data_IF_167287827206
#
_entry.id   IF_167287827206
#
_cell.length_a   1.000
_cell.length_b   1.000
_cell.length_c   1.000
_cell.angle_alpha   90.00
_cell.angle_beta   90.00
_cell.angle_gamma   90.00
#
_symmetry.space_group_name_H-M   'P 1'
#
loop_
_entity.id
_entity.type
_entity.pdbx_description
1 polymer ?
#
# COMPACT_ATOMS: atom_id res chain seq x y z
N UNK A 1 39.90 -42.03 8.40
CA UNK A 1 40.19 -42.54 6.76
C UNK A 1 40.47 -41.91 6.05
N UNK A 2 41.58 -41.71 5.79
CA UNK A 2 41.79 -40.43 4.58
C UNK A 2 41.01 -41.39 3.12
N UNK A 3 40.42 -40.56 2.43
CA UNK A 3 39.84 -41.10 1.20
C UNK A 3 40.16 -40.13 0.15
N UNK A 4 41.19 -40.81 -0.74
CA UNK A 4 41.88 -39.62 -1.73
C UNK A 4 41.52 -38.89 -2.65
N UNK A 5 41.31 -37.85 -2.63
CA UNK A 5 40.53 -36.66 -3.59
C UNK A 5 41.02 -37.14 -4.81
N UNK A 6 42.16 -37.19 -5.05
CA UNK A 6 43.15 -37.78 -6.78
C UNK A 6 42.64 -38.23 -7.76
N UNK A 7 42.09 -39.61 -7.05
CA UNK A 7 41.05 -40.35 -7.96
C UNK A 7 40.20 -40.07 -8.88
N UNK A 8 39.11 -39.07 -8.57
CA UNK A 8 38.06 -38.63 -9.36
C UNK A 8 38.60 -38.01 -10.18
N UNK A 9 39.89 -36.52 -10.28
CA UNK A 9 39.86 -35.77 -11.39
C UNK A 9 40.24 -36.56 -12.38
N UNK A 10 41.05 -37.20 -12.12
CA UNK A 10 41.97 -38.43 -13.22
C UNK A 10 40.76 -39.38 -14.07
N UNK A 11 39.60 -39.14 -12.93
CA UNK A 11 38.63 -40.19 -14.15
C UNK A 11 37.73 -39.54 -14.88
N UNK A 12 37.65 -38.01 -14.74
CA UNK A 12 36.73 -37.31 -14.54
C UNK A 12 37.49 -37.10 -15.92
N UNK A 13 38.99 -36.52 -16.14
CA UNK A 13 39.90 -36.21 -17.03
C UNK A 13 39.58 -37.30 -18.68
N UNK A 14 39.70 -38.48 -18.23
CA UNK A 14 40.04 -39.73 -19.25
C UNK A 14 38.11 -39.68 -19.77
N UNK A 15 37.52 -39.77 -18.97
CA UNK A 15 36.14 -39.96 -19.87
C UNK A 15 35.42 -38.46 -20.36
N UNK A 16 36.26 -37.38 -20.24
CA UNK A 16 36.00 -36.08 -21.33
C UNK A 16 36.74 -36.43 -22.38
N UNK A 17 37.74 -37.15 -22.47
CA UNK A 17 39.16 -37.44 -23.14
C UNK A 17 38.41 -38.17 -24.19
N UNK A 18 37.97 -39.67 -23.91
CA UNK A 18 37.38 -40.84 -24.85
C UNK A 18 35.68 -39.82 -25.39
N UNK A 19 35.28 -39.01 -24.70
CA UNK A 19 33.59 -38.75 -25.10
C UNK A 19 34.45 -37.24 -26.28
N UNK A 20 35.43 -36.57 -26.36
CA UNK A 20 35.55 -35.63 -27.24
C UNK A 20 36.17 -36.26 -28.86
N UNK A 21 36.23 -38.13 -29.10
CA UNK A 21 36.56 -38.68 -29.65
C UNK A 21 34.76 -39.23 -30.08
N UNK A 22 33.89 -39.61 -29.52
CA UNK A 22 32.99 -39.88 -29.86
C UNK A 22 31.92 -38.49 -30.38
N UNK A 23 32.35 -37.33 -29.95
CA UNK A 23 31.51 -36.35 -30.48
C UNK A 23 32.50 -35.43 -32.02
N UNK A 24 33.06 -36.33 -32.52
CA UNK A 24 33.56 -36.26 -34.00
C UNK A 24 32.67 -36.93 -35.02
N UNK A 25 31.77 -38.23 -34.08
CA UNK A 25 30.97 -39.26 -35.42
C UNK A 25 30.01 -39.13 -34.73
N UNK A 26 28.84 -38.22 -35.71
CA UNK A 26 27.59 -38.53 -35.93
C UNK A 26 26.85 -37.38 -35.01
N UNK A 27 25.67 -37.07 -35.49
CA UNK A 27 24.49 -35.59 -34.51
C UNK A 27 24.03 -36.12 -33.04
N UNK A 28 24.60 -37.30 -32.53
CA UNK A 28 23.77 -37.61 -31.50
C UNK A 28 25.00 -37.35 -30.38
N UNK A 29 26.07 -36.42 -30.45
CA UNK A 29 27.31 -36.21 -30.49
C UNK A 29 26.99 -34.57 -29.28
N UNK A 30 26.34 -33.93 -30.01
CA UNK A 30 25.86 -32.18 -29.96
C UNK A 30 25.06 -32.25 -28.77
N UNK A 31 23.74 -33.41 -28.54
CA UNK A 31 22.55 -33.62 -27.59
C UNK A 31 23.53 -34.24 -26.38
N UNK A 32 23.96 -35.44 -26.61
CA UNK A 32 25.13 -35.50 -24.95
C UNK A 32 25.91 -34.74 -24.88
N UNK A 33 26.71 -33.82 -25.49
CA UNK A 33 27.64 -33.03 -25.28
C UNK A 33 26.83 -31.94 -24.42
N UNK A 34 25.59 -31.70 -24.95
CA UNK A 34 24.78 -30.78 -24.04
C UNK A 34 24.36 -30.64 -23.01
N UNK A 35 24.35 -32.39 -22.84
CA UNK A 35 24.11 -33.12 -21.17
C UNK A 35 24.94 -33.11 -20.89
N UNK A 36 26.21 -33.69 -20.75
CA UNK A 36 27.37 -33.82 -20.43
C UNK A 36 28.24 -32.61 -20.08
N UNK A 37 27.90 -31.29 -20.80
CA UNK A 37 28.54 -29.99 -20.35
C UNK A 37 27.53 -29.97 -18.86
N UNK A 38 26.22 -29.68 -18.90
CA UNK A 38 25.39 -29.28 -18.06
C UNK A 38 25.22 -30.20 -17.11
N UNK A 39 25.40 -31.30 -17.07
CA UNK A 39 26.01 -32.43 -16.01
C UNK A 39 27.25 -32.10 -15.21
N UNK A 40 28.57 -31.63 -16.08
CA UNK A 40 29.52 -31.18 -15.71
C UNK A 40 29.41 -29.49 -14.69
N UNK A 41 28.60 -29.37 -14.92
CA UNK A 41 28.51 -27.68 -14.55
C UNK A 41 27.60 -27.53 -13.85
N UNK A 42 26.52 -28.68 -13.51
CA UNK A 42 25.87 -29.31 -12.09
C UNK A 42 26.71 -29.98 -11.13
N UNK A 43 27.46 -30.38 -11.58
CA UNK A 43 28.73 -30.88 -10.25
C UNK A 43 29.47 -30.39 -10.04
N UNK A 44 29.75 -29.31 -10.69
CA UNK A 44 30.91 -28.28 -10.64
C UNK A 44 29.83 -27.11 -9.12
N UNK A 45 28.66 -26.73 -9.73
CA UNK A 45 28.04 -25.71 -9.07
C UNK A 45 27.63 -26.42 -7.84
N UNK A 46 27.17 -27.88 -7.83
CA UNK A 46 27.35 -28.89 -6.14
C UNK A 46 28.04 -28.87 -5.54
N UNK A 47 29.40 -28.63 -5.93
CA UNK A 47 30.91 -29.05 -4.93
C UNK A 47 31.24 -27.03 -4.51
N UNK A 48 30.92 -25.99 -5.59
CA UNK A 48 30.89 -24.87 -4.56
C UNK A 48 29.79 -24.96 -3.78
N UNK A 49 28.35 -25.20 -3.98
CA UNK A 49 27.60 -25.36 -2.51
C UNK A 49 27.93 -25.78 -1.49
N UNK A 50 28.14 -26.97 -1.54
CA UNK A 50 29.12 -27.62 -0.44
C UNK A 50 30.24 -26.70 0.27
N UNK A 51 31.00 -26.19 -0.50
CA UNK A 51 32.18 -25.41 0.02
C UNK A 51 31.69 -24.49 0.79
N UNK A 52 30.47 -23.35 0.27
CA UNK A 52 29.73 -22.62 1.10
C UNK A 52 29.37 -22.82 1.97
N UNK A 53 28.68 -23.90 2.14
CA UNK A 53 28.06 -24.53 3.42
C UNK A 53 29.56 -25.02 4.53
N UNK A 54 30.45 -25.47 4.16
CA UNK A 54 31.32 -25.48 4.91
C UNK A 54 31.93 -24.30 5.60
N UNK A 55 31.93 -22.95 4.93
CA UNK A 55 32.24 -21.85 5.42
C UNK A 55 31.57 -21.28 5.76
N UNK A 56 29.82 -21.58 5.98
CA UNK A 56 28.82 -20.99 6.89
C UNK A 56 28.99 -21.53 8.48
N UNK A 57 29.46 -23.34 8.20
CA UNK A 57 29.63 -23.59 9.54
C UNK A 57 30.85 -23.27 9.85
N UNK A 58 31.83 -23.04 9.35
CA UNK A 58 32.94 -22.27 9.96
C UNK A 58 32.86 -20.63 10.33
N UNK A 59 31.55 -19.88 10.54
CA UNK A 59 31.05 -18.60 10.94
C UNK A 59 31.54 -18.14 9.73
N UNK A 60 32.13 -18.04 8.36
CA UNK A 60 32.50 -16.78 7.26
C UNK A 60 31.53 -17.22 6.43
N UNK A 61 30.45 -16.20 6.63
CA UNK A 61 29.39 -16.16 6.09
C UNK A 61 29.55 -15.05 4.90
N UNK A 62 30.60 -14.27 4.45
CA UNK A 62 31.23 -13.74 3.14
C UNK A 62 31.55 -14.14 2.52
N UNK A 63 32.42 -15.47 2.63
CA UNK A 63 32.68 -16.28 2.01
C UNK A 63 31.97 -17.34 1.16
N UNK A 64 31.13 -17.99 2.30
CA UNK A 64 29.83 -18.32 1.90
C UNK A 64 28.74 -18.10 0.42
N UNK A 65 28.17 -16.45 1.16
CA UNK A 65 27.67 -15.85 -0.16
C UNK A 65 28.21 -15.24 -1.29
N UNK A 66 29.43 -15.23 -1.44
CA UNK A 66 30.48 -15.26 -2.57
C UNK A 66 30.32 -16.52 -3.61
N UNK A 67 30.87 -17.73 -2.86
CA UNK A 67 30.48 -18.63 -3.60
C UNK A 67 29.00 -19.26 -3.57
N UNK A 68 28.36 -18.47 -2.97
CA UNK A 68 26.97 -19.24 -3.47
C UNK A 68 26.12 -18.81 -4.82
N UNK A 69 26.48 -17.27 -4.57
CA UNK A 69 26.26 -16.27 -5.45
C UNK A 69 26.88 -16.75 -7.10
N UNK A 70 27.90 -17.52 -7.33
CA UNK A 70 28.49 -17.90 -8.59
C UNK A 70 28.11 -19.26 -8.90
N UNK A 71 27.22 -20.00 -8.33
CA UNK A 71 27.47 -21.40 -7.93
C UNK A 71 25.39 -21.25 -8.87
N UNK A 72 26.08 -20.73 -9.89
CA UNK A 72 24.58 -21.00 -11.06
C UNK A 72 22.69 -21.32 -10.25
N UNK A 73 22.12 -22.20 -10.60
CA UNK A 73 21.07 -22.45 -10.53
C UNK A 73 20.89 -23.33 -8.74
N UNK A 74 21.75 -23.99 -8.49
CA UNK A 74 21.74 -24.76 -7.30
C UNK A 74 22.13 -23.47 -5.91
N UNK A 75 23.25 -22.70 -6.23
CA UNK A 75 23.35 -21.52 -5.17
C UNK A 75 22.66 -20.75 -5.05
N UNK A 76 21.39 -20.38 -6.26
CA UNK A 76 20.52 -19.52 -5.67
C UNK A 76 19.13 -19.96 -4.91
N UNK A 77 19.05 -21.66 -5.45
CA UNK A 77 18.02 -21.80 -4.71
C UNK A 77 18.61 -21.98 -2.76
N UNK A 78 19.97 -22.34 -2.52
CA UNK A 78 20.66 -22.21 -1.02
C UNK A 78 20.56 -21.02 -1.32
N UNK A 79 20.66 -19.60 -1.05
CA UNK A 79 20.14 -18.60 -1.02
C UNK A 79 19.06 -18.15 -0.81
N UNK A 80 18.65 -18.62 -1.50
CA UNK A 80 16.83 -18.37 -1.43
C UNK A 80 16.16 -18.98 -0.09
N UNK A 81 16.66 -19.81 0.22
CA UNK A 81 16.26 -21.16 1.33
C UNK A 81 17.12 -20.29 2.74
N UNK A 82 18.75 -19.50 2.51
CA UNK A 82 18.97 -19.10 3.59
C UNK A 82 18.17 -18.00 3.93
N UNK A 83 17.76 -17.14 2.93
CA UNK A 83 16.80 -16.24 3.24
C UNK A 83 15.38 -16.43 3.92
N UNK A 84 15.03 -17.33 3.46
CA UNK A 84 13.58 -18.01 4.39
C UNK A 84 13.99 -18.36 5.58
N UNK A 85 15.00 -18.79 5.90
CA UNK A 85 15.22 -19.26 7.16
C UNK A 85 15.90 -18.16 8.31
N UNK A 86 15.85 -17.21 7.61
CA UNK A 86 16.51 -15.69 8.41
C UNK A 86 14.87 -15.27 8.73
N UNK A 87 13.33 -15.72 8.58
CA UNK A 87 12.43 -14.73 9.22
C UNK A 87 12.62 -14.97 10.65
N UNK A 88 13.44 -14.51 11.36
CA UNK A 88 14.09 -13.86 12.57
C UNK A 88 14.25 -11.96 12.11
N UNK A 89 14.00 -11.14 12.94
CA UNK A 89 14.43 -9.70 13.23
C UNK A 89 15.88 -9.75 13.36
N UNK A 90 16.42 -10.50 14.28
CA UNK A 90 17.61 -10.58 15.32
C UNK A 90 18.72 -11.30 14.10
N UNK A 91 18.38 -11.61 12.96
CA UNK A 91 19.13 -11.83 11.73
C UNK A 91 19.65 -11.13 10.60
N UNK A 92 18.54 -9.80 10.47
CA UNK A 92 18.97 -9.09 9.39
C UNK A 92 20.07 -8.23 9.52
N UNK A 93 20.54 -7.91 10.67
CA UNK A 93 21.85 -7.13 10.33
C UNK A 93 23.24 -7.55 9.88
N UNK A 94 23.17 -9.41 10.55
CA UNK A 94 24.12 -9.11 10.50
C UNK A 94 24.30 -10.16 8.30
N UNK A 95 23.51 -10.51 8.16
CA UNK A 95 22.79 -10.75 6.81
C UNK A 95 23.34 -9.49 5.63
N UNK A 96 22.58 -8.42 5.68
CA UNK A 96 23.24 -7.20 5.47
C UNK A 96 24.23 -7.09 5.39
N UNK A 97 25.27 -6.83 6.85
CA UNK A 97 26.61 -6.19 6.92
C UNK A 97 27.29 -7.44 6.08
N UNK A 98 26.92 -8.70 5.60
CA UNK A 98 27.83 -9.55 5.08
C UNK A 98 27.60 -9.75 3.60
N UNK A 99 26.36 -9.05 3.05
CA UNK A 99 26.38 -8.54 1.87
C UNK A 99 26.57 -7.02 1.55
N UNK A 100 26.94 -6.36 2.34
CA UNK A 100 27.85 -5.44 2.35
C UNK A 100 29.08 -6.00 2.19
N UNK A 101 29.85 -6.42 2.79
CA UNK A 101 31.23 -6.97 2.79
C UNK A 101 31.44 -8.14 1.41
N UNK A 102 30.46 -8.77 1.12
CA UNK A 102 30.54 -9.54 0.06
C UNK A 102 30.62 -8.78 -1.41
N UNK A 103 30.28 -7.88 -1.85
CA UNK A 103 30.14 -7.21 -2.62
C UNK A 103 29.22 -7.15 -3.73
N UNK A 104 29.07 -6.64 -5.02
CA UNK A 104 28.55 -6.28 -6.14
C UNK A 104 27.71 -8.11 -6.56
N UNK A 105 28.84 -9.21 -6.77
CA UNK A 105 28.62 -10.26 -7.27
C UNK A 105 27.05 -11.16 -6.24
N UNK A 106 27.48 -10.94 -5.15
CA UNK A 106 26.50 -11.63 -4.12
C UNK A 106 25.10 -10.69 -4.14
N UNK A 107 25.30 -9.53 -4.42
CA UNK A 107 24.23 -8.86 -4.27
C UNK A 107 23.38 -9.08 -5.91
N UNK A 108 24.23 -9.09 -7.32
CA UNK A 108 23.66 -10.05 -8.35
C UNK A 108 22.83 -11.15 -8.14
N UNK A 109 23.43 -12.08 -7.24
CA UNK A 109 22.75 -13.23 -6.82
C UNK A 109 21.96 -13.57 -6.24
N UNK A 110 21.53 -12.34 -5.08
CA UNK A 110 20.36 -12.34 -4.24
C UNK A 110 19.53 -11.77 -5.61
N UNK A 111 19.73 -10.51 -6.46
CA UNK A 111 18.75 -10.00 -7.19
C UNK A 111 18.10 -11.52 -8.30
N UNK A 112 18.92 -12.00 -8.45
CA UNK A 112 18.48 -13.28 -9.39
C UNK A 112 17.40 -14.44 -8.71
N UNK A 113 17.32 -14.04 -7.37
CA UNK A 113 16.18 -15.22 -7.01
C UNK A 113 15.09 -14.04 -6.86
N UNK A 114 14.78 -13.08 -6.98
CA UNK A 114 13.52 -12.36 -7.03
C UNK A 114 13.01 -12.53 -8.88
N UNK A 115 13.50 -13.32 -9.53
CA UNK A 115 12.95 -13.53 -10.75
C UNK A 115 12.64 -14.78 -10.82
N UNK A 116 12.43 -15.85 -9.77
CA UNK A 116 12.36 -17.44 -9.92
C UNK A 116 11.28 -18.19 -8.90
N UNK A 117 11.07 -17.54 -7.86
CA UNK A 117 9.83 -18.19 -6.52
C UNK A 117 9.25 -17.07 -5.79
N UNK A 118 7.80 -17.70 -5.01
CA UNK A 118 6.94 -17.06 -4.21
C UNK A 118 6.94 -16.92 -2.57
N UNK A 119 7.81 -17.01 -2.18
CA UNK A 119 8.49 -16.78 -0.78
C UNK A 119 9.82 -15.87 -0.70
N UNK A 120 10.72 -16.46 -1.16
CA UNK A 120 12.23 -16.29 -1.37
C UNK A 120 12.10 -14.60 -2.03
N UNK A 121 11.17 -14.10 -2.60
CA UNK A 121 11.12 -13.05 -3.61
C UNK A 121 10.75 -11.85 -2.23
N UNK A 122 10.07 -12.15 -0.90
CA UNK A 122 10.27 -11.11 -0.33
C UNK A 122 11.42 -11.07 0.41
N UNK A 123 11.86 -11.63 1.34
CA UNK A 123 13.57 -11.80 2.23
C UNK A 123 14.61 -11.00 1.31
N UNK A 124 14.66 -11.59 -0.08
CA UNK A 124 15.68 -11.02 -1.32
C UNK A 124 14.81 -9.74 -1.42
N UNK A 125 14.07 -9.34 -1.44
CA UNK A 125 13.74 -8.18 -1.79
C UNK A 125 13.99 -6.86 -0.22
N UNK A 126 13.48 -7.29 0.84
CA UNK A 126 14.13 -7.01 1.95
C UNK A 126 15.40 -6.27 1.81
N UNK A 127 16.17 -7.43 1.80
CA UNK A 127 17.72 -7.66 1.62
C UNK A 127 18.28 -6.50 1.26
N UNK A 128 18.02 -6.87 -0.27
CA UNK A 128 18.13 -5.96 -1.07
C UNK A 128 17.64 -3.91 -1.29
N UNK A 129 16.47 -3.93 -0.86
CA UNK A 129 16.04 -2.85 -0.21
C UNK A 129 16.76 -2.19 0.83
N UNK A 130 17.03 -2.74 1.83
CA UNK A 130 17.87 -2.06 2.85
C UNK A 130 19.63 -1.95 2.42
N UNK A 131 19.98 -2.50 1.29
CA UNK A 131 21.04 -2.37 0.94
C UNK A 131 21.12 -1.01 -0.44
N UNK A 132 19.55 -0.27 -0.60
CA UNK A 132 19.65 0.30 -1.15
C UNK A 132 19.56 -0.10 -2.93
N UNK A 133 19.53 -0.89 -3.40
CA UNK A 133 19.21 -1.61 -4.49
C UNK A 133 17.84 -1.42 -5.11
N UNK A 134 17.92 -0.68 -6.39
CA UNK A 134 16.37 -0.37 -6.92
C UNK A 134 15.80 -1.17 -6.70
N UNK A 135 16.08 -2.74 -7.53
CA UNK A 135 15.35 -4.09 -7.97
C UNK A 135 14.69 -4.35 -6.33
N UNK A 136 15.19 -4.50 -5.36
CA UNK A 136 15.20 -4.82 -4.14
C UNK A 136 13.71 -4.14 -3.14
N UNK A 137 13.88 -2.83 -3.51
CA UNK A 137 13.12 -1.61 -3.24
C UNK A 137 11.50 -1.72 -4.24
N UNK A 138 11.71 -1.97 -5.59
CA UNK A 138 10.77 -2.27 -6.31
C UNK A 138 9.99 -3.94 -6.21
N UNK A 139 10.96 -4.33 -6.06
CA UNK A 139 10.16 -5.95 -5.81
C UNK A 139 9.48 -5.57 -4.27
N UNK A 140 9.81 -5.05 -3.47
CA UNK A 140 9.06 -5.26 -1.90
C UNK A 140 8.16 -3.87 -2.13
N UNK A 141 8.29 -3.24 -3.00
CA UNK A 141 6.93 -2.48 -3.15
C UNK A 141 5.80 -3.05 -4.00
N UNK A 142 5.94 -3.98 -4.79
CA UNK A 142 5.23 -4.70 -5.28
C UNK A 142 4.65 -6.13 -4.46
N UNK A 143 5.43 -6.78 -3.44
CA UNK A 143 5.26 -7.54 -2.49
C UNK A 143 4.28 -6.82 -1.52
N UNK A 144 4.54 -5.50 -0.61
CA UNK A 144 3.32 -4.88 0.13
C UNK A 144 1.96 -4.68 -0.39
N UNK A 145 2.13 -4.55 -1.44
CA UNK A 145 1.23 -4.03 -2.51
C UNK A 145 0.21 -5.43 -2.13
N UNK A 146 0.25 -7.11 -2.34
CA UNK A 146 -0.45 -7.75 -2.26
C UNK A 146 -1.62 -7.34 -1.25
N UNK A 147 -2.92 -8.02 -0.91
CA UNK A 147 -3.72 -8.11 0.27
C UNK A 147 -3.15 -8.93 1.28
N UNK A 148 -2.03 -10.18 1.19
CA UNK A 148 -1.70 -10.74 2.48
C UNK A 148 -0.50 -10.67 2.93
N UNK A 149 0.05 -9.89 3.12
CA UNK A 149 1.32 -9.51 3.54
C UNK A 149 1.28 -10.48 4.92
N UNK A 150 2.01 -11.99 4.51
CA UNK A 150 2.54 -12.71 5.84
C UNK A 150 2.82 -11.99 6.87
N UNK A 151 2.78 -12.02 7.78
CA UNK A 151 3.68 -11.44 9.17
C UNK A 151 4.58 -10.70 9.26
N UNK A 152 5.20 -10.13 8.79
CA UNK A 152 6.33 -9.49 8.69
C UNK A 152 5.98 -7.46 8.58
N UNK A 153 6.54 -7.25 9.57
CA UNK A 153 6.96 -5.85 9.93
C UNK A 153 7.83 -5.39 8.35
N UNK A 154 7.38 -5.24 7.40
CA UNK A 154 8.60 -5.12 6.22
C UNK A 154 9.48 -3.40 6.87
N UNK A 155 10.65 -3.35 6.74
CA UNK A 155 11.20 -2.04 6.78
C UNK A 155 10.71 -1.06 5.86
N UNK A 156 9.44 -0.17 6.28
CA UNK A 156 8.76 0.37 5.89
C UNK A 156 9.33 0.89 4.79
N UNK A 157 8.89 0.85 3.55
CA UNK A 157 9.76 1.75 2.40
C UNK A 157 9.65 2.96 2.40
N UNK A 158 8.98 3.56 2.68
CA UNK A 158 9.42 4.97 3.03
C UNK A 158 10.42 5.61 3.84
N UNK A 159 11.09 4.06 5.03
CA UNK A 159 12.56 4.31 5.04
C UNK A 159 13.76 4.11 4.52
N UNK A 160 13.34 3.62 3.32
CA UNK A 160 14.65 3.68 2.16
C UNK A 160 14.41 4.51 1.16
N UNK A 161 13.51 6.25 1.60
CA UNK A 161 14.07 7.63 1.08
C UNK A 161 13.50 7.30 -0.06
N UNK A 162 14.18 8.35 -1.50
CA UNK A 162 13.64 8.81 -2.44
C UNK A 162 13.04 7.46 -3.29
N UNK A 163 14.06 6.69 -3.32
CA UNK A 163 13.95 5.58 -4.01
C UNK A 163 12.42 4.63 -4.07
N UNK A 164 12.49 4.01 -2.56
CA UNK A 164 10.87 3.69 -2.13
C UNK A 164 9.75 4.43 -2.25
N UNK A 165 9.79 5.77 -1.92
CA UNK A 165 8.75 6.56 -2.39
C UNK A 165 8.51 6.71 -3.92
N UNK A 166 9.47 6.33 -4.85
CA UNK A 166 9.49 6.50 -6.42
C UNK A 166 8.66 5.40 -6.38
N UNK A 167 9.16 4.40 -5.77
CA UNK A 167 8.74 2.88 -6.63
C UNK A 167 7.51 2.74 -5.74
N UNK A 168 6.74 3.28 -4.93
CA UNK A 168 5.34 3.56 -4.08
C UNK A 168 4.32 3.86 -5.07
N UNK A 169 5.31 5.03 -5.77
CA UNK A 169 4.47 6.24 -6.50
C UNK A 169 4.05 5.08 -7.79
N UNK A 170 4.96 4.60 -8.34
CA UNK A 170 4.67 3.87 -9.24
C UNK A 170 3.80 2.55 -9.27
N UNK A 171 3.89 2.04 -8.21
CA UNK A 171 2.59 0.97 -7.55
C UNK A 171 1.54 1.44 -7.66
N UNK A 172 1.49 2.81 -6.69
CA UNK A 172 -0.10 3.14 -6.69
C UNK A 172 -0.54 3.86 -8.02
N UNK A 173 0.41 4.24 -9.42
CA UNK A 173 -0.39 5.00 -10.17
C UNK A 173 -0.89 3.72 -11.34
N UNK A 174 0.32 2.55 -11.36
CA UNK A 174 0.06 1.48 -12.56
C UNK A 174 -0.57 0.20 -11.84
N UNK A 175 0.07 -0.35 -10.80
CA UNK A 175 -0.77 -1.04 -9.50
C UNK A 175 -2.29 -2.00 -9.50
N UNK A 176 -2.15 -3.32 -8.98
CA UNK A 176 -3.45 -3.83 -8.66
C UNK A 176 -4.15 -2.96 -7.76
N UNK A 177 -5.64 -2.72 -7.67
CA UNK A 177 -6.70 -1.67 -6.77
C UNK A 177 -5.96 -2.20 -5.44
N UNK A 178 -5.71 -2.94 -4.72
CA UNK A 178 -5.38 -3.38 -3.78
C UNK A 178 -4.10 -2.83 -3.11
N UNK A 179 -3.10 -3.39 -3.98
CA UNK A 179 -1.91 -3.07 -4.18
C UNK A 179 -1.55 -1.47 -4.51
N UNK A 180 -2.83 -0.60 -5.25
CA UNK A 180 -2.19 0.80 -5.27
C UNK A 180 -3.02 1.17 -3.66
N UNK A 181 -3.93 0.72 -3.14
CA UNK A 181 -4.57 1.37 -1.86
C UNK A 181 -3.35 1.53 -0.86
N UNK A 182 -2.89 0.19 -0.81
CA UNK A 182 -1.72 0.08 0.20
C UNK A 182 -0.52 0.99 -0.23
N UNK A 183 0.06 1.31 -1.56
CA UNK A 183 0.85 2.36 -1.61
C UNK A 183 0.80 3.19 -1.41
N UNK A 184 -0.30 3.88 -1.52
CA UNK A 184 -1.11 5.38 -1.62
C UNK A 184 -0.88 5.37 0.28
N UNK A 185 -1.35 4.39 0.90
CA UNK A 185 -0.96 4.44 2.85
C UNK A 185 -0.06 4.75 2.93
N UNK A 186 0.96 3.72 2.61
CA UNK A 186 2.55 3.84 2.80
C UNK A 186 3.31 5.03 2.20
N UNK A 187 3.17 5.99 1.12
CA UNK A 187 3.12 6.97 1.01
C UNK A 187 2.97 8.22 1.62
N UNK A 188 1.26 7.73 2.73
CA UNK A 188 0.77 8.25 3.59
C UNK A 188 2.02 8.57 4.66
N UNK A 189 2.42 7.24 5.54
CA UNK A 189 2.99 7.32 6.39
C UNK A 189 4.97 7.63 6.44
N UNK A 190 5.05 8.06 4.83
CA UNK A 190 6.37 8.69 4.80
C UNK A 190 6.72 10.10 4.95
N UNK A 191 6.05 10.74 5.68
CA UNK A 191 6.05 12.35 5.95
C UNK A 191 7.22 12.82 5.02
N UNK A 192 7.38 12.24 3.18
CA UNK A 192 8.60 12.66 2.73
C UNK A 192 7.91 14.13 1.36
N UNK A 193 8.61 14.98 1.58
CA UNK A 193 8.37 15.81 0.29
C UNK A 193 7.87 15.34 -0.86
N UNK A 194 9.05 14.44 -1.34
CA UNK A 194 8.65 13.23 -2.52
C UNK A 194 7.88 12.49 -2.28
N UNK A 195 7.22 11.92 -1.62
CA UNK A 195 5.58 11.44 -1.47
C UNK A 195 4.72 12.36 -1.09
N UNK A 196 4.79 13.50 -0.48
CA UNK A 196 3.71 14.27 -0.42
C UNK A 196 3.50 14.65 -1.97
N UNK A 197 4.36 14.78 -2.83
CA UNK A 197 4.26 15.51 -4.43
C UNK A 197 3.72 14.44 -4.88
N UNK A 198 4.11 13.06 -4.49
CA UNK A 198 3.09 11.54 -5.27
C UNK A 198 1.84 11.84 -5.49
N UNK A 199 1.86 11.89 -4.15
CA UNK A 199 0.18 12.09 -3.44
C UNK A 199 -0.42 13.63 -4.27
N UNK A 200 0.27 14.03 -4.23
CA UNK A 200 -1.02 15.50 -4.83
C UNK A 200 -1.02 15.16 -6.25
N UNK A 201 0.01 14.60 -7.55
CA UNK A 201 0.11 13.77 -8.58
C UNK A 201 -1.11 13.16 -8.86
N UNK A 202 -1.18 11.87 -7.78
CA UNK A 202 -2.08 11.22 -7.70
C UNK A 202 -3.84 11.80 -7.56
N UNK A 203 -3.51 13.08 -7.08
CA UNK A 203 -4.85 13.95 -7.09
C UNK A 203 -5.93 14.04 -8.60
N UNK A 204 -5.03 13.83 -9.31
CA UNK A 204 -5.37 14.03 -10.72
C UNK A 204 -5.24 12.83 -12.01
N UNK A 205 -5.19 11.85 -11.24
CA UNK A 205 -5.31 10.38 -11.75
C UNK A 205 -6.86 10.51 -12.46
N UNK A 206 -6.70 9.83 -13.75
CA UNK A 206 -8.06 9.66 -14.25
C UNK A 206 -9.30 8.49 -13.85
N UNK A 207 -8.82 7.66 -12.96
CA UNK A 207 -9.39 6.97 -11.83
C UNK A 207 -9.69 7.34 -10.44
N UNK A 208 -11.12 7.84 -10.35
CA UNK A 208 -11.57 7.97 -9.77
C UNK A 208 -11.15 7.45 -8.08
N UNK A 209 -11.00 6.24 -7.49
CA UNK A 209 -10.64 5.60 -6.59
C UNK A 209 -9.50 6.04 -6.04
N UNK A 210 -8.69 6.23 -7.01
CA UNK A 210 -7.01 6.44 -6.90
C UNK A 210 -6.93 7.85 -6.23
N UNK A 211 -8.20 8.58 -7.03
CA UNK A 211 -8.06 10.19 -6.29
C UNK A 211 -8.36 9.79 -5.26
N UNK A 212 -9.75 9.44 -4.71
CA UNK A 212 -10.24 9.45 -3.17
C UNK A 212 -9.54 8.87 -2.33
N UNK A 213 -8.37 8.03 -2.76
CA UNK A 213 -7.31 6.84 -1.58
C UNK A 213 -6.33 8.27 -1.79
N UNK A 214 -5.42 9.14 -2.60
CA UNK A 214 -4.87 9.79 -2.45
C UNK A 214 -4.89 11.61 -1.92
N UNK A 215 -6.40 11.81 -2.04
CA UNK A 215 -6.72 12.73 -1.30
C UNK A 215 -7.32 12.38 0.64
N UNK A 216 -7.26 11.01 0.72
CA UNK A 216 -7.39 10.44 2.37
C UNK A 216 -6.30 10.49 2.62
N UNK A 217 -5.55 9.97 1.55
CA UNK A 217 -3.90 9.76 2.56
C UNK A 217 -3.01 11.41 2.87
N UNK A 218 -3.00 12.55 2.03
CA UNK A 218 -3.31 13.64 2.09
C UNK A 218 -3.94 14.43 3.40
N UNK A 219 -4.90 14.18 3.33
CA UNK A 219 -5.69 15.16 4.44
C UNK A 219 -5.12 14.16 5.91
N UNK A 220 -4.87 12.74 6.22
CA UNK A 220 -4.86 11.78 7.00
C UNK A 220 -3.60 12.70 7.90
N UNK A 221 -2.32 12.41 7.20
CA UNK A 221 -1.18 13.01 6.82
C UNK A 221 -0.55 13.78 7.15
N UNK A 222 -2.10 15.20 7.04
CA UNK A 222 -1.50 16.66 7.17
C UNK A 222 -0.36 17.46 5.89
N UNK A 223 -0.53 16.32 4.93
CA UNK A 223 0.51 16.93 3.80
C UNK A 223 0.00 18.29 3.03
N UNK A 224 -0.06 19.41 4.02
CA UNK A 224 0.04 20.88 4.10
C UNK A 224 -1.42 21.22 3.09
N UNK A 225 -2.02 21.83 3.08
CA UNK A 225 -2.73 23.18 2.61
C UNK A 225 -3.27 22.82 1.68
N UNK A 226 -4.75 21.96 1.88
CA UNK A 226 -5.73 21.75 0.82
C UNK A 226 -6.36 22.76 -0.42
N UNK A 227 -6.25 23.70 0.24
CA UNK A 227 -6.94 25.45 -0.36
C UNK A 227 -6.76 25.33 -1.85
N UNK A 228 -5.31 25.07 -2.23
CA UNK A 228 -5.21 25.27 -3.34
C UNK A 228 -5.87 24.82 -4.50
N UNK A 229 -5.98 23.60 -3.94
CA UNK A 229 -7.03 22.50 -4.80
C UNK A 229 -8.22 22.32 -4.30
N UNK A 230 -8.86 23.21 -3.64
CA UNK A 230 -10.21 22.98 -3.83
C UNK A 230 -11.13 23.53 -4.62
N UNK A 231 -11.06 24.20 -5.54
CA UNK A 231 -11.62 24.94 -6.24
C UNK A 231 -11.41 23.58 -7.52
N UNK A 232 -10.45 22.68 -8.13
CA UNK A 232 -10.23 22.10 -8.67
C UNK A 232 -11.15 20.83 -8.37
N UNK A 233 -11.02 20.44 -6.87
CA UNK A 233 -12.00 19.28 -6.57
C UNK A 233 -13.06 19.49 -6.08
N UNK A 234 -13.98 20.56 -6.17
CA UNK A 234 -15.45 20.73 -6.57
C UNK A 234 -15.87 21.10 -7.69
N UNK A 235 -14.80 21.14 -8.62
CA UNK A 235 -15.07 20.97 -10.10
C UNK A 235 -14.97 19.85 -10.75
N UNK A 236 -14.54 18.48 -9.96
CA UNK A 236 -14.47 17.26 -10.51
C UNK A 236 -15.66 16.77 -11.16
N UNK A 237 -15.53 16.39 -12.34
CA UNK A 237 -16.85 15.77 -13.36
C UNK A 237 -17.60 14.39 -12.21
N UNK A 238 -16.32 13.91 -11.32
CA UNK A 238 -17.08 12.50 -10.30
C UNK A 238 -17.40 13.15 -9.21
N UNK A 239 -18.88 13.19 -8.66
CA UNK A 239 -19.20 12.90 -7.81
C UNK A 239 -19.43 12.53 -6.04
N UNK A 240 -18.41 11.39 -6.81
CA UNK A 240 -17.80 10.38 -5.35
C UNK A 240 -16.78 11.38 -4.85
N UNK A 241 -16.01 12.08 -5.64
CA UNK A 241 -14.41 12.40 -5.49
C UNK A 241 -14.73 13.77 -5.12
N UNK A 242 -15.72 14.71 -5.12
CA UNK A 242 -16.38 15.58 -4.86
C UNK A 242 -17.29 15.36 -3.56
N UNK A 243 -17.81 14.69 -3.24
CA UNK A 243 -18.43 14.36 -1.98
C UNK A 243 -17.14 14.58 -0.80
N UNK A 244 -16.31 13.44 -1.20
CA UNK A 244 -15.25 13.10 -0.53
C UNK A 244 -13.97 14.04 -0.35
N UNK A 245 -14.18 15.11 -1.11
CA UNK A 245 -13.30 16.07 -1.01
C UNK A 245 -13.84 16.97 -0.57
N UNK A 246 -15.51 17.81 0.00
CA UNK A 246 -16.11 18.60 0.92
C UNK A 246 -15.91 17.55 2.25
N UNK A 247 -15.61 16.26 2.58
CA UNK A 247 -16.09 15.68 3.61
C UNK A 247 -14.52 16.09 4.26
N UNK A 248 -13.34 15.28 3.53
CA UNK A 248 -11.63 16.16 3.83
C UNK A 248 -11.49 17.40 4.10
N UNK A 249 -11.99 18.27 3.16
CA UNK A 249 -12.22 19.63 3.47
C UNK A 249 -12.85 20.14 4.89
N UNK A 250 -13.99 19.64 5.73
CA UNK A 250 -14.79 19.83 6.28
C UNK A 250 -13.99 19.88 7.83
N UNK A 251 -13.47 18.45 7.50
CA UNK A 251 -12.34 17.76 8.38
C UNK A 251 -11.41 18.53 9.00
N UNK A 252 -10.36 18.87 8.10
CA UNK A 252 -9.29 19.89 7.84
C UNK A 252 -9.44 21.03 8.04
N UNK A 253 -10.34 21.80 7.33
CA UNK A 253 -10.17 23.41 7.21
C UNK A 253 -11.00 24.14 8.34
N UNK A 254 -12.13 23.45 8.96
CA UNK A 254 -12.83 23.77 9.78
C UNK A 254 -13.47 25.11 9.34
N UNK A 255 -13.65 26.47 10.21
CA UNK A 255 -14.93 27.39 9.33
C UNK A 255 -14.05 27.89 8.09
N UNK A 256 -12.86 27.46 8.08
CA UNK A 256 -12.75 28.42 6.11
C UNK A 256 -12.96 27.57 5.02
N UNK A 257 -13.69 26.37 5.49
CA UNK A 257 -14.86 25.51 4.97
C UNK A 257 -16.16 25.96 4.36
N UNK A 258 -16.29 26.67 5.13
CA UNK A 258 -18.17 26.83 5.22
C UNK A 258 -18.50 27.84 3.95
N UNK A 259 -17.57 28.52 3.45
CA UNK A 259 -18.20 29.16 2.20
C UNK A 259 -18.20 28.50 0.85
N UNK A 260 -17.14 27.25 0.95
CA UNK A 260 -17.06 26.04 -0.24
C UNK A 260 -18.57 25.03 -0.13
N UNK A 261 -18.36 24.69 1.43
CA UNK A 261 -19.40 23.97 1.65
C UNK A 261 -21.11 24.70 1.60
N UNK A 262 -20.92 25.78 1.63
CA UNK A 262 -22.30 26.77 0.87
C UNK A 262 -22.78 26.85 -0.33
N UNK A 263 -21.82 26.56 -1.14
CA UNK A 263 -21.98 26.34 -2.52
C UNK A 263 -22.44 25.24 -3.11
N UNK A 264 -21.95 23.99 -2.34
CA UNK A 264 -21.97 22.79 -2.35
C UNK A 264 -23.04 22.35 -2.39
N UNK A 265 -24.01 23.25 -1.03
CA UNK A 265 -25.26 23.15 -1.07
C UNK A 265 -25.89 22.67 -2.06
N UNK A 266 -25.82 23.15 -2.97
CA UNK A 266 -26.74 23.50 -4.54
C UNK A 266 -26.01 22.44 -5.43
N UNK A 267 -24.98 21.06 -5.30
CA UNK A 267 -24.42 20.74 -5.98
C UNK A 267 -25.66 20.26 -6.32
N UNK A 268 -25.86 19.52 -8.35
CA UNK A 268 -26.80 18.36 -8.50
C UNK A 268 -26.98 16.95 -7.99
N UNK A 269 -25.78 16.53 -7.26
CA UNK A 269 -25.52 15.46 -6.61
C UNK A 269 -25.95 15.46 -5.35
N UNK A 270 -26.77 14.18 -5.00
CA UNK A 270 -27.67 14.41 -3.48
C UNK A 270 -26.40 13.94 -2.73
N UNK A 271 -25.64 13.04 -3.12
CA UNK A 271 -24.56 12.34 -2.46
C UNK A 271 -23.37 13.42 -1.89
N UNK A 272 -23.17 14.36 -2.99
CA UNK A 272 -22.75 15.84 -2.34
C UNK A 272 -23.22 16.36 -1.60
N UNK A 273 -23.81 17.04 -2.32
CA UNK A 273 -24.60 17.74 -0.83
C UNK A 273 -25.18 17.02 0.62
N UNK A 274 -25.00 15.92 0.39
CA UNK A 274 -24.99 14.77 1.97
C UNK A 274 -24.10 15.15 2.44
N UNK A 275 -22.93 15.17 1.97
CA UNK A 275 -21.25 14.91 2.29
C UNK A 275 -21.30 16.51 3.10
N UNK A 276 -21.81 17.62 2.13
CA UNK A 276 -21.92 18.83 2.70
C UNK A 276 -22.33 18.90 4.28
N UNK A 277 -23.15 18.11 4.42
CA UNK A 277 -24.13 18.36 5.65
C UNK A 277 -22.90 17.61 6.99
N UNK A 278 -22.57 16.49 6.47
CA UNK A 278 -21.36 15.69 7.37
C UNK A 278 -20.16 16.44 7.69
N UNK A 279 -19.95 17.19 6.33
CA UNK A 279 -18.79 18.12 6.67
C UNK A 279 -18.93 19.23 7.76
N UNK A 280 -19.96 19.82 7.30
CA UNK A 280 -20.41 20.85 8.16
C UNK A 280 -20.70 20.46 10.01
N UNK A 281 -21.25 19.07 9.87
CA UNK A 281 -21.43 18.55 11.31
C UNK A 281 -19.81 18.74 12.43
N UNK A 282 -18.73 18.57 11.21
CA UNK A 282 -17.60 18.69 11.84
C UNK A 282 -16.94 19.77 12.29
N UNK A 283 -18.03 20.63 11.71
CA UNK A 283 -17.17 22.58 11.67
C UNK A 283 -18.22 23.09 12.96
N UNK A 284 -17.31 23.74 14.40
CA UNK A 284 -18.13 24.05 15.70
C UNK A 284 -18.31 25.31 15.05
N UNK A 285 -19.92 25.82 15.90
CA UNK A 285 -19.70 27.52 15.63
C UNK A 285 -21.51 27.88 14.44
N UNK A 286 -21.89 28.44 14.78
CA UNK A 286 -23.45 28.64 14.52
C UNK A 286 -23.76 28.82 12.74
N UNK A 287 -22.33 29.25 12.32
CA UNK A 287 -22.77 29.24 10.85
C UNK A 287 -22.96 27.78 10.30
N UNK A 288 -22.01 27.48 10.95
CA UNK A 288 -22.10 25.53 10.51
C UNK A 288 -23.33 24.96 10.62
N UNK A 289 -24.16 25.26 11.81
CA UNK A 289 -25.63 25.26 12.29
C UNK A 289 -26.56 25.71 10.96
N UNK A 290 -26.61 26.65 10.70
CA UNK A 290 -27.03 27.67 9.64
C UNK A 290 -27.05 26.71 8.38
N UNK A 291 -25.94 26.08 7.85
CA UNK A 291 -25.52 25.44 6.68
C UNK A 291 -26.36 23.79 6.79
N UNK A 292 -26.38 23.66 8.02
CA UNK A 292 -27.07 22.19 8.35
C UNK A 292 -28.87 22.80 8.37
N UNK A 293 -28.94 23.73 9.09
CA UNK A 293 -30.67 23.73 9.59
C UNK A 293 -31.11 24.43 7.41
N UNK A 294 -30.21 24.96 7.00
CA UNK A 294 -30.34 24.84 5.35
C UNK A 294 -31.03 23.80 4.64
N UNK A 295 -30.24 22.68 4.99
CA UNK A 295 -30.37 21.46 4.23
C UNK A 295 -31.21 20.22 4.79
N UNK A 296 -32.10 20.87 5.92
CA UNK A 296 -33.51 20.61 5.89
C UNK A 296 -34.65 21.01 5.07
N UNK A 297 -34.21 21.58 4.34
CA UNK A 297 -34.84 21.87 2.93
C UNK A 297 -34.28 21.58 1.66
N UNK A 298 -33.98 20.29 1.76
CA UNK A 298 -32.84 19.98 0.68
C UNK A 298 -34.62 18.36 -0.03
N UNK A 299 -34.56 18.94 -1.25
CA UNK A 299 -35.92 17.71 -2.23
C UNK A 299 -35.42 16.73 -1.61
N UNK A 300 -34.10 16.31 -1.43
CA UNK A 300 -34.00 14.61 -1.07
C UNK A 300 -33.71 14.34 0.38
N UNK A 301 -34.84 13.41 0.45
CA UNK A 301 -35.37 12.79 1.96
C UNK A 301 -33.51 12.60 2.52
N UNK A 302 -32.61 11.77 2.06
CA UNK A 302 -31.09 11.47 2.60
C UNK A 302 -30.74 12.40 3.08
N UNK A 303 -30.58 13.66 2.10
CA UNK A 303 -29.84 14.96 2.76
C UNK A 303 -30.93 15.66 4.22
N UNK A 304 -32.22 15.64 4.31
CA UNK A 304 -32.60 16.39 5.39
C UNK A 304 -32.65 15.13 6.51
N UNK A 305 -32.49 13.87 6.13
CA UNK A 305 -32.32 12.70 7.27
C UNK A 305 -30.74 13.45 7.64
N UNK A 306 -29.89 13.33 6.89
CA UNK A 306 -28.53 13.66 7.61
C UNK A 306 -28.33 14.93 8.15
N UNK A 307 -29.43 16.07 7.51
CA UNK A 307 -29.09 17.25 8.72
C UNK A 307 -29.79 16.90 9.88
N UNK A 308 -31.05 16.35 10.05
CA UNK A 308 -32.07 16.20 11.22
C UNK A 308 -30.71 15.52 12.33
N UNK A 309 -30.18 14.08 12.00
CA UNK A 309 -29.12 13.68 12.84
C UNK A 309 -27.84 14.30 13.19
N UNK A 310 -27.30 15.33 12.25
CA UNK A 310 -26.63 16.12 12.58
C UNK A 310 -26.96 17.22 13.32
N UNK A 311 -28.27 17.76 13.66
CA UNK A 311 -28.58 18.87 14.40
C UNK A 311 -28.76 18.36 15.73
N UNK A 312 -29.57 17.14 16.03
CA UNK A 312 -29.51 15.78 17.19
C UNK A 312 -27.98 15.86 17.67
N UNK A 313 -27.06 15.11 16.96
CA UNK A 313 -25.60 15.11 17.64
C UNK A 313 -25.60 16.59 18.14
N UNK A 314 -25.28 17.52 17.50
CA UNK A 314 -24.51 18.44 17.95
C UNK A 314 -25.41 19.33 18.71
N UNK A 315 -26.15 18.57 19.65
CA UNK A 315 -27.88 19.54 20.36
C UNK A 315 -27.95 21.29 19.86
N UNK A 316 -27.93 20.98 18.73
CA UNK A 316 -28.12 22.82 18.12
C UNK A 316 -29.76 23.02 17.86
N UNK A 317 -29.76 23.97 19.22
CA UNK A 317 -31.16 24.11 20.03
C UNK A 317 -32.26 25.13 18.80
N UNK A 318 -31.18 26.06 17.94
CA UNK A 318 -31.75 26.77 16.91
C UNK A 318 -32.76 26.11 16.14
N UNK A 319 -32.72 24.80 16.05
CA UNK A 319 -32.91 23.80 15.08
C UNK A 319 -34.59 23.80 14.98
N UNK A 320 -35.12 23.87 16.30
CA UNK A 320 -36.42 23.78 17.06
C UNK A 320 -37.54 23.53 15.71
N UNK A 321 -37.10 25.14 15.27
CA UNK A 321 -38.53 25.73 14.67
C UNK A 321 -38.60 24.85 13.22
N UNK A 322 -36.81 24.52 12.42
CA UNK A 322 -36.71 24.06 11.65
C UNK A 322 -37.53 22.51 11.40
N UNK A 323 -36.96 22.03 12.57
CA UNK A 323 -37.03 20.76 12.66
C UNK A 323 -39.04 20.46 12.66
N UNK A 324 -39.52 21.03 13.27
CA UNK A 324 -41.26 21.27 14.05
C UNK A 324 -41.39 21.61 12.01
N UNK A 325 -40.91 22.61 11.38
CA UNK A 325 -41.97 22.88 10.02
C UNK A 325 -41.28 21.81 9.02
N UNK A 326 -40.41 20.30 8.90
CA UNK A 326 -40.51 20.10 8.42
C UNK A 326 -41.54 18.84 8.60
N UNK A 327 -42.06 18.25 9.66
CA UNK A 327 -42.05 16.80 9.98
C UNK A 327 -43.42 16.55 9.95
N UNK A 328 -44.46 17.48 9.23
CA UNK A 328 -45.46 17.00 8.68
C UNK A 328 -45.31 16.10 7.47
N UNK A 329 -44.80 16.76 6.69
CA UNK A 329 -44.53 16.40 4.90
C UNK A 329 -43.00 15.64 5.26
N UNK A 330 -42.57 14.89 5.76
CA UNK A 330 -41.65 14.09 6.29
C UNK A 330 -42.23 12.56 6.09
N UNK A 331 -41.24 11.62 5.51
CA UNK A 331 -41.40 10.41 5.65
C UNK A 331 -41.55 9.74 7.06
N UNK A 332 -42.09 8.62 7.16
CA UNK A 332 -42.68 7.90 8.72
C UNK A 332 -40.82 7.78 9.08
N UNK A 333 -40.30 7.21 8.80
CA UNK A 333 -38.91 7.16 9.29
C UNK A 333 -37.87 8.29 9.46
N UNK A 334 -38.24 9.27 8.33
CA UNK A 334 -37.92 10.70 8.73
C UNK A 334 -38.32 11.32 10.38
N UNK A 335 -39.73 11.06 10.15
CA UNK A 335 -40.17 11.66 11.51
C UNK A 335 -39.96 11.20 12.67
N UNK A 336 -39.89 10.16 12.56
CA UNK A 336 -38.80 9.22 14.07
C UNK A 336 -37.65 9.76 14.31
N UNK A 337 -36.90 10.07 13.33
CA UNK A 337 -35.00 10.49 13.42
C UNK A 337 -36.10 12.01 14.00
N UNK A 338 -36.83 13.06 13.66
CA UNK A 338 -36.27 14.17 13.81
C UNK A 338 -37.03 13.91 15.55
N UNK A 339 -38.15 13.28 15.83
CA UNK A 339 -38.70 13.27 17.00
C UNK A 339 -37.52 13.00 18.19
N UNK A 340 -36.45 11.75 17.77
CA UNK A 340 -34.93 11.40 18.37
C UNK A 340 -34.41 13.06 18.21
N UNK A 341 -33.82 13.50 16.96
CA UNK A 341 -33.47 14.56 17.23
C UNK A 341 -33.84 15.92 18.19
N UNK A 342 -35.08 15.81 18.21
CA UNK A 342 -35.59 17.03 19.24
C UNK A 342 -35.35 16.51 20.52
N UNK A 343 -35.49 15.37 20.94
CA UNK A 343 -35.09 14.88 22.31
C UNK A 343 -33.74 15.17 22.56
N UNK A 344 -33.10 14.72 21.66
CA UNK A 344 -31.43 14.59 22.29
C UNK A 344 -30.92 16.20 22.07
N UNK A 345 -31.61 17.46 21.42
CA UNK A 345 -31.09 18.92 21.51
C UNK A 345 -31.80 19.43 22.78
N UNK A 346 -32.75 18.18 23.21
CA UNK A 346 -33.65 18.59 24.61
C UNK A 346 -34.33 19.75 24.53
N UNK A 347 -35.39 19.72 23.40
CA UNK A 347 -36.41 20.76 22.66
C UNK A 347 -37.12 20.68 23.88
N UNK A 348 -38.63 21.70 23.83
CA UNK A 348 -39.78 21.59 25.16
C UNK A 348 -40.60 20.98 23.90
N UNK A 349 -40.45 20.85 22.54
CA UNK A 349 -41.30 20.18 21.61
C UNK A 349 -41.13 19.23 21.57
N UNK A 350 -40.20 18.54 22.02
CA UNK A 350 -39.90 16.85 22.40
C UNK A 350 -40.76 15.99 22.59
N UNK A 351 -41.44 16.02 23.90
CA UNK A 351 -43.10 15.51 24.29
C UNK A 351 -43.82 15.12 23.25
N UNK A 352 -44.00 16.49 22.85
CA UNK A 352 -45.05 16.78 21.78
C UNK A 352 -45.25 15.76 20.50
N UNK A 353 -44.14 16.27 19.81
CA UNK A 353 -43.74 15.50 18.60
C UNK A 353 -43.94 13.46 19.15
N UNK A 354 -43.05 13.20 20.10
CA UNK A 354 -43.11 11.80 20.20
C UNK A 354 -44.42 11.36 20.85
N UNK A 355 -45.39 12.30 21.88
CA UNK A 355 -46.83 11.71 21.34
C UNK A 355 -47.56 11.80 20.26
N UNK A 356 -47.26 12.51 19.25
CA UNK A 356 -47.95 12.57 17.86
C UNK A 356 -47.32 11.60 16.72
N UNK A 357 -45.97 10.94 16.86
CA UNK A 357 -45.16 10.03 16.07
C UNK A 357 -46.11 9.01 16.25
N UNK A 358 -46.32 8.68 17.80
CA UNK A 358 -46.68 6.85 18.52
C UNK A 358 -48.43 7.15 18.09
N UNK A 359 -49.45 8.50 18.06
CA UNK A 359 -50.50 8.06 17.48
C UNK A 359 -50.78 7.29 16.13
#
# INVERSE_FOLDING_TARGET
MGMNHRGGWHMARRLCGGLLLLALAGGVGWFLWGRLSRGVAYWRDAAIVRHAEGALDDGRPVVALQLLAEAGEPGRRRLGRLLVASHAPDRWPPLIDALQNAGPLAREGVAAVLERSSEERLCAAEALAALGDARGVQALALALALPDPGAHEPVELAALGPPGVKALSNVAQSGPRAGAERAVELLGGAQSAAARRALIDLLTDRDCPRRTQALRAVAWHSFGDLRPWLSRMLADPDPVFRAEALYQYGAAGGHEALPALRRALDDPQTAVRSAVVEAAALIEGPEADELIIRALQDAAEPVRRKAVCSLGWRCCRDADAALARIYPDSSPDLQRDIVAALHWIGSPLGPEYRARWER
#
